data_IF_046864629448
#
_entry.id   IF_046864629448
#
_cell.length_a   1.000
_cell.length_b   1.000
_cell.length_c   1.000
_cell.angle_alpha   90.00
_cell.angle_beta   90.00
_cell.angle_gamma   90.00
#
_symmetry.space_group_name_H-M   'P 1'
#
loop_
_entity.id
_entity.type
_entity.pdbx_description
1 polymer ?
#
# COMPACT_ATOMS: atom_id res chain seq x y z
N UNK A 1 -18.84 11.15 -7.60
CA UNK A 1 -18.93 11.65 -6.44
C UNK A 1 -18.68 10.37 -5.52
N UNK A 2 -17.54 10.13 -5.59
CA UNK A 2 -16.94 8.99 -4.57
C UNK A 2 -16.53 9.35 -3.41
N UNK A 3 -17.66 8.96 -2.56
CA UNK A 3 -17.67 8.63 -1.11
C UNK A 3 -15.88 8.42 -0.55
N UNK A 4 -15.08 8.81 -0.03
CA UNK A 4 -14.11 7.79 0.18
C UNK A 4 -14.40 7.54 1.86
N UNK A 5 -14.50 5.94 1.60
CA UNK A 5 -14.41 5.36 2.30
C UNK A 5 -13.73 5.33 4.20
N UNK A 6 -12.55 5.84 3.73
CA UNK A 6 -12.03 6.31 4.69
C UNK A 6 -12.59 6.75 6.03
N UNK A 7 -13.68 7.26 6.35
CA UNK A 7 -14.10 8.01 7.03
C UNK A 7 -14.96 6.82 7.99
N UNK A 8 -15.13 6.12 8.15
CA UNK A 8 -15.46 5.02 9.63
C UNK A 8 -14.24 4.01 9.70
N UNK A 9 -12.98 4.71 9.67
CA UNK A 9 -11.63 3.77 10.37
C UNK A 9 -11.76 3.82 11.67
N UNK A 10 -11.71 4.00 12.76
CA UNK A 10 -11.89 4.42 14.06
C UNK A 10 -10.19 4.10 14.54
N UNK A 11 -9.02 3.55 13.83
CA UNK A 11 -7.63 3.56 14.09
C UNK A 11 -6.83 4.89 13.37
N UNK A 12 -7.66 5.61 12.62
CA UNK A 12 -6.57 6.93 12.78
C UNK A 12 -7.08 7.95 14.52
N UNK A 13 -8.03 7.52 14.91
CA UNK A 13 -7.86 8.19 16.49
C UNK A 13 -7.25 7.71 17.62
N UNK A 14 -5.99 8.05 17.41
CA UNK A 14 -5.41 8.26 19.17
C UNK A 14 -4.32 7.46 19.12
N UNK A 15 -3.20 7.32 17.91
CA UNK A 15 -2.17 7.27 18.25
C UNK A 15 -1.53 8.22 18.46
N UNK A 16 -0.09 8.49 19.67
CA UNK A 16 0.74 9.52 19.69
C UNK A 16 1.40 9.51 18.84
N UNK A 17 1.39 10.03 17.45
CA UNK A 17 2.57 9.53 16.28
C UNK A 17 3.51 11.20 17.04
N UNK A 18 4.62 10.20 17.65
CA UNK A 18 5.41 10.85 17.40
C UNK A 18 5.98 10.74 15.78
N UNK A 19 7.13 11.63 15.46
CA UNK A 19 7.20 11.94 14.22
C UNK A 19 8.34 10.66 13.49
N UNK A 20 8.24 9.48 13.97
CA UNK A 20 8.58 8.60 13.02
C UNK A 20 8.14 8.69 11.72
N UNK A 21 9.53 8.57 10.50
CA UNK A 21 9.65 8.02 9.52
C UNK A 21 8.61 6.94 9.06
N UNK A 22 7.85 7.03 7.97
CA UNK A 22 7.25 5.98 7.27
C UNK A 22 7.81 4.80 6.95
N UNK A 23 7.51 3.58 7.36
CA UNK A 23 8.30 2.64 7.08
C UNK A 23 8.30 2.34 5.92
N UNK A 24 9.64 2.19 4.98
CA UNK A 24 10.04 1.53 3.46
C UNK A 24 9.95 -0.08 3.91
N UNK A 25 8.75 -0.64 3.44
CA UNK A 25 8.72 -2.05 4.15
C UNK A 25 10.07 -2.79 2.78
N UNK A 26 10.04 -2.36 1.73
CA UNK A 26 10.98 -3.20 0.27
C UNK A 26 12.31 -2.59 0.95
N UNK A 27 12.46 -1.28 0.48
CA UNK A 27 13.86 -0.83 1.55
C UNK A 27 14.49 -1.33 2.78
N UNK A 28 13.80 -1.29 3.48
CA UNK A 28 13.72 -2.36 4.95
C UNK A 28 14.39 -3.47 4.59
N UNK A 29 13.56 -4.55 4.26
CA UNK A 29 13.94 -5.76 4.04
C UNK A 29 15.31 -6.21 3.18
N UNK A 30 15.43 -5.23 2.17
CA UNK A 30 16.51 -5.18 0.83
C UNK A 30 17.54 -4.53 1.75
N UNK A 31 17.76 -3.58 2.58
CA UNK A 31 19.17 -3.18 3.42
C UNK A 31 19.31 -4.24 4.27
N UNK A 32 18.94 -5.05 4.85
CA UNK A 32 19.14 -5.82 6.19
C UNK A 32 19.28 -7.26 5.59
N UNK A 33 20.01 -8.10 4.80
CA UNK A 33 19.56 -9.20 4.48
C UNK A 33 20.58 -10.18 5.60
N UNK A 34 21.38 -9.47 6.93
CA UNK A 34 21.69 -10.28 7.58
C UNK A 34 20.35 -11.05 8.66
N UNK A 35 19.40 -9.91 8.93
CA UNK A 35 18.03 -10.18 9.62
C UNK A 35 17.03 -10.77 8.35
N UNK A 36 16.77 -10.38 7.38
CA UNK A 36 15.83 -10.84 6.28
C UNK A 36 16.66 -11.45 5.52
N UNK A 37 16.44 -13.21 5.32
CA UNK A 37 16.97 -14.01 4.52
C UNK A 37 16.10 -13.64 2.96
N UNK A 38 16.73 -13.40 2.54
CA UNK A 38 15.87 -12.88 1.04
C UNK A 38 16.31 -13.98 -0.48
N UNK A 39 15.47 -14.05 -1.32
CA UNK A 39 16.08 -14.44 -2.52
C UNK A 39 15.18 -13.38 -3.12
N UNK A 40 16.42 -13.08 -4.53
CA UNK A 40 15.91 -11.85 -5.26
C UNK A 40 16.54 -12.36 -6.37
N UNK A 41 15.52 -11.95 -7.89
CA UNK A 41 15.57 -11.39 -8.86
C UNK A 41 15.39 -10.63 -9.58
N UNK A 42 16.71 -9.63 -9.89
CA UNK A 42 16.26 -7.79 -9.98
C UNK A 42 15.53 -7.89 -9.06
N UNK A 43 14.65 -6.75 -9.13
CA UNK A 43 13.67 -6.07 -7.98
C UNK A 43 13.17 -6.69 -7.57
N UNK A 44 12.41 -8.09 -7.71
CA UNK A 44 11.29 -8.75 -7.25
C UNK A 44 12.44 -9.73 -6.28
N UNK A 45 11.26 -9.51 -5.17
CA UNK A 45 12.18 -10.00 -3.85
C UNK A 45 11.02 -11.11 -3.06
N UNK A 46 11.60 -12.03 -2.67
CA UNK A 46 10.88 -12.82 -1.98
C UNK A 46 11.58 -12.90 -0.66
N UNK A 47 10.69 -12.52 0.83
CA UNK A 47 11.91 -13.18 2.26
C UNK A 47 10.06 -13.99 3.28
N UNK A 48 10.90 -14.34 4.29
CA UNK A 48 10.17 -14.74 5.18
C UNK A 48 10.16 -13.37 5.98
N UNK A 49 9.26 -13.10 6.58
CA UNK A 49 9.04 -11.69 7.64
C UNK A 49 8.75 -12.17 9.28
N UNK A 50 9.65 -12.30 10.17
CA UNK A 50 9.23 -12.25 11.38
C UNK A 50 8.94 -10.79 11.96
N UNK A 51 8.07 -9.83 11.96
CA UNK A 51 7.79 -8.68 12.01
C UNK A 51 8.70 -8.17 13.38
N UNK A 52 9.36 -7.50 13.54
CA UNK A 52 9.88 -7.03 14.48
C UNK A 52 9.12 -5.43 15.15
N UNK A 53 8.42 -5.55 14.70
CA UNK A 53 7.80 -3.39 15.69
C UNK A 53 7.50 -3.59 16.43
N UNK A 54 7.66 -2.38 17.37
CA UNK A 54 7.17 -2.64 19.20
C UNK A 54 5.87 -1.95 19.29
N UNK A 55 5.68 -0.98 17.85
CA UNK A 55 4.32 -0.78 18.59
C UNK A 55 3.19 -0.59 17.55
N UNK A 56 2.17 -0.43 18.27
CA UNK A 56 0.62 -1.56 18.05
C UNK A 56 0.34 -0.85 16.38
N UNK A 57 0.65 0.12 15.97
CA UNK A 57 0.43 0.60 14.43
C UNK A 57 1.56 1.47 14.33
N UNK A 58 1.83 1.02 12.48
CA UNK A 58 2.64 1.44 12.06
C UNK A 58 2.46 1.74 10.72
N UNK A 59 2.99 2.93 10.29
CA UNK A 59 2.91 3.61 9.14
C UNK A 59 3.80 3.11 8.44
N UNK A 60 3.32 2.28 6.99
CA UNK A 60 4.49 1.60 6.35
C UNK A 60 4.09 2.15 4.64
N UNK A 61 5.27 2.03 3.89
CA UNK A 61 4.84 2.31 2.26
C UNK A 61 5.31 0.85 1.70
N UNK A 62 5.23 0.83 0.66
CA UNK A 62 6.56 0.19 -0.39
C UNK A 62 5.75 0.70 -1.86
N UNK A 63 7.29 0.57 -2.69
CA UNK A 63 7.36 1.22 -4.35
C UNK A 63 7.29 0.28 -5.06
N UNK A 64 6.67 -1.03 -4.30
CA UNK A 64 6.22 -2.64 -5.33
C UNK A 64 5.23 -2.93 -4.85
N UNK A 65 3.92 -3.38 -5.75
CA UNK A 65 3.69 -4.41 -4.99
C UNK A 65 3.88 -5.68 -4.17
N UNK A 66 2.90 -6.13 -3.61
CA UNK A 66 3.55 -6.99 -2.43
C UNK A 66 2.65 -8.43 -2.37
N UNK A 67 3.24 -9.83 -3.15
CA UNK A 67 2.15 -10.88 -2.23
C UNK A 67 2.54 -10.69 -1.14
N UNK A 68 1.46 -11.01 -0.21
CA UNK A 68 1.41 -11.78 1.18
C UNK A 68 1.13 -12.84 1.56
N UNK A 69 1.64 -13.94 2.20
CA UNK A 69 1.33 -15.51 2.90
C UNK A 69 1.09 -15.27 3.98
N UNK A 70 0.37 -15.41 4.92
CA UNK A 70 0.35 -15.21 6.29
C UNK A 70 0.56 -16.61 6.86
N UNK A 71 1.70 -17.44 7.23
CA UNK A 71 1.88 -18.46 7.65
C UNK A 71 1.24 -19.02 9.63
N UNK A 72 1.13 -17.50 10.08
CA UNK A 72 1.15 -17.67 11.51
C UNK A 72 0.88 -16.11 11.92
N UNK A 73 -0.33 -16.21 12.63
CA UNK A 73 -0.55 -15.39 13.12
C UNK A 73 -1.98 -14.29 12.73
N UNK A 74 -1.93 -13.10 13.44
CA UNK A 74 -3.12 -12.26 12.48
C UNK A 74 -2.36 -10.69 13.05
N UNK A 75 -3.04 -9.96 11.90
CA UNK A 75 -2.62 -8.64 11.58
C UNK A 75 -3.45 -7.88 10.79
N UNK A 76 -3.99 -6.30 11.18
CA UNK A 76 -5.01 -5.66 10.16
C UNK A 76 -3.84 -4.46 9.25
N UNK A 77 -4.19 -4.63 7.99
CA UNK A 77 -4.20 -3.49 7.19
C UNK A 77 -5.10 -2.50 6.97
N UNK A 78 -4.60 -1.45 7.53
CA UNK A 78 -5.76 0.20 7.28
C UNK A 78 -5.10 0.69 6.16
N UNK A 79 -6.27 0.72 4.82
CA UNK A 79 -5.74 1.84 3.77
C UNK A 79 -6.79 2.80 4.04
N UNK A 80 -6.92 3.98 2.61
CA UNK A 80 -7.77 4.75 2.32
C UNK A 80 -9.40 3.99 1.94
N UNK A 81 -8.99 3.03 1.77
CA UNK A 81 -10.30 2.10 1.28
C UNK A 81 -11.07 1.59 2.67
N UNK A 82 -10.08 0.86 3.51
CA UNK A 82 -10.86 0.17 4.07
C UNK A 82 -10.16 -0.69 5.44
N UNK A 83 -10.24 -1.58 6.01
CA UNK A 83 -9.48 -2.39 7.29
C UNK A 83 -9.26 -3.93 6.36
N UNK A 84 -8.60 -4.58 6.33
CA UNK A 84 -8.19 -5.95 5.99
C UNK A 84 -7.81 -6.76 7.26
N UNK A 85 -8.16 -7.95 7.21
CA UNK A 85 -8.25 -8.41 8.68
C UNK A 85 -7.56 -9.56 7.90
N UNK A 86 -5.90 -9.83 8.18
CA UNK A 86 -5.41 -11.11 7.46
C UNK A 86 -4.63 -11.83 8.46
N UNK A 87 -5.21 -12.88 8.69
CA UNK A 87 -4.86 -14.07 9.47
C UNK A 87 -4.36 -15.72 8.71
N UNK A 88 -3.77 -16.36 9.41
CA UNK A 88 -3.44 -18.05 9.01
C UNK A 88 -3.88 -18.35 7.80
N UNK A 89 -3.14 -18.23 6.74
CA UNK A 89 -3.50 -18.94 5.49
C UNK A 89 -4.29 -17.84 4.35
N UNK A 90 -4.40 -16.47 4.77
CA UNK A 90 -4.80 -15.41 4.29
C UNK A 90 -3.52 -15.16 2.64
N UNK A 91 -3.95 -15.27 1.61
CA UNK A 91 -2.90 -14.85 0.96
C UNK A 91 -3.74 -13.46 -0.22
N UNK A 92 -2.94 -12.63 -0.07
CA UNK A 92 -3.66 -10.96 -0.86
C UNK A 92 -2.24 -10.71 -1.64
N UNK A 93 -2.62 -9.77 -2.60
CA UNK A 93 -1.70 -9.23 -3.14
C UNK A 93 -2.08 -7.39 -2.76
N UNK A 94 -0.84 -6.77 -2.07
CA UNK A 94 -1.05 -5.49 -1.79
C UNK A 94 -0.56 -4.60 -2.76
N UNK A 95 -1.21 -3.74 -3.21
CA UNK A 95 -1.00 -2.98 -4.77
C UNK A 95 0.60 -2.26 -3.61
N UNK A 96 0.99 -1.34 -4.48
CA UNK A 96 2.66 -0.31 -4.29
C UNK A 96 1.07 0.69 -3.52
N UNK A 97 2.10 1.67 -2.77
CA UNK A 97 1.49 2.66 -1.64
C UNK A 97 1.59 2.70 -0.22
N UNK A 98 0.76 3.33 0.38
CA UNK A 98 1.18 3.46 1.82
C UNK A 98 0.01 2.69 2.55
N UNK A 99 0.37 2.53 3.86
CA UNK A 99 -0.75 1.60 4.55
C UNK A 99 -0.66 1.50 6.15
N UNK A 100 -1.37 1.56 6.98
CA UNK A 100 -1.49 1.74 8.61
C UNK A 100 -1.00 0.22 8.81
N UNK A 101 -0.17 -0.47 9.60
CA UNK A 101 -0.28 -2.02 9.81
C UNK A 101 -0.23 -2.25 11.43
N UNK A 102 -1.87 -2.60 11.93
CA UNK A 102 -2.38 -2.86 13.28
C UNK A 102 -1.90 -4.47 13.55
N UNK A 103 -1.22 -4.38 14.94
CA UNK A 103 -0.42 -5.22 15.29
C UNK A 103 -0.44 -5.99 16.40
N UNK A 104 -0.98 -7.80 16.84
CA UNK A 104 -1.26 -8.03 18.09
C UNK A 104 -0.21 -8.94 18.60
N UNK A 105 0.08 -8.65 20.51
CA UNK A 105 1.37 -8.92 20.31
C UNK A 105 1.03 -10.33 21.04
N UNK A 106 -0.09 -11.02 21.77
CA UNK A 106 -0.13 -12.02 22.09
C UNK A 106 0.27 -13.40 21.46
N UNK A 107 0.21 -13.46 20.17
CA UNK A 107 0.62 -14.32 19.13
C UNK A 107 1.37 -14.08 18.27
N UNK A 108 2.47 -14.89 18.32
CA UNK A 108 3.78 -14.50 16.87
C UNK A 108 3.37 -14.48 15.50
N UNK A 109 3.60 -13.56 14.80
CA UNK A 109 3.56 -13.31 13.68
C UNK A 109 4.15 -14.08 12.60
N UNK A 110 4.34 -14.89 11.46
CA UNK A 110 5.33 -14.74 10.79
C UNK A 110 4.10 -15.04 8.86
N UNK A 111 4.55 -14.27 7.80
CA UNK A 111 4.54 -14.30 7.11
C UNK A 111 5.46 -14.76 5.93
N UNK A 112 4.91 -14.76 4.43
CA UNK A 112 6.11 -14.99 3.63
C UNK A 112 5.17 -13.78 2.53
N UNK A 113 6.34 -12.90 2.65
CA UNK A 113 6.23 -11.63 1.82
C UNK A 113 6.96 -11.50 0.14
N UNK A 114 6.79 -11.37 -0.94
CA UNK A 114 7.03 -11.55 -2.17
C UNK A 114 6.61 -10.28 -3.00
N UNK A 115 7.37 -9.29 -2.80
CA UNK A 115 7.63 -7.70 -3.55
C UNK A 115 8.04 -8.26 -5.27
N UNK A 116 6.87 -7.44 -5.81
CA UNK A 116 6.78 -7.70 -7.31
C UNK A 116 6.71 -6.80 -7.95
N UNK A 117 7.35 -6.29 -8.69
CA UNK A 117 8.10 -5.26 -9.80
C UNK A 117 6.67 -4.80 -10.97
N UNK A 118 6.24 -4.05 -11.07
CA UNK A 118 4.97 -3.96 -12.24
C UNK A 118 5.53 -4.36 -13.72
N UNK A 119 6.59 -4.26 -13.89
CA UNK A 119 8.01 -4.75 -14.96
C UNK A 119 7.47 -6.24 -15.04
N UNK A 120 7.73 -7.23 -13.99
CA UNK A 120 7.66 -8.35 -13.79
C UNK A 120 6.70 -8.70 -13.73
N UNK A 121 5.37 -8.51 -13.16
CA UNK A 121 4.24 -8.88 -13.57
C UNK A 121 3.66 -8.85 -14.87
N UNK A 122 4.29 -7.88 -15.92
CA UNK A 122 3.88 -7.45 -17.13
C UNK A 122 5.08 -8.22 -17.89
N UNK A 123 5.98 -8.67 -17.85
CA UNK A 123 6.84 -9.66 -18.14
C UNK A 123 6.37 -11.33 -18.04
N UNK A 124 5.97 -11.04 -17.01
CA UNK A 124 5.23 -12.92 -16.97
C UNK A 124 3.87 -12.54 -17.60
N UNK A 125 3.30 -12.34 -17.68
CA UNK A 125 1.88 -11.64 -18.30
C UNK A 125 2.14 -11.96 -19.70
N UNK A 126 3.09 -11.44 -20.04
CA UNK A 126 2.97 -11.53 -21.86
C UNK A 126 3.43 -13.06 -21.94
N UNK A 127 3.91 -13.77 -21.53
CA UNK A 127 4.06 -14.75 -22.10
C UNK A 127 3.09 -16.03 -21.36
N UNK A 128 2.28 -15.77 -21.14
CA UNK A 128 0.82 -16.39 -20.49
C UNK A 128 0.15 -16.94 -22.42
N UNK A 129 -0.77 -17.84 -22.69
CA UNK A 129 -0.61 -18.34 -23.47
C UNK A 129 -2.34 -18.21 -23.86
N UNK A 130 -2.86 -18.70 -22.60
CA UNK A 130 -4.33 -18.46 -22.54
C UNK A 130 -4.68 -16.89 -21.96
N UNK A 131 -5.93 -16.74 -22.50
CA UNK A 131 -6.60 -15.01 -22.44
C UNK A 131 -6.49 -14.98 -20.42
N UNK A 132 -6.38 -13.99 -20.45
CA UNK A 132 -6.69 -13.49 -19.20
C UNK A 132 -8.64 -12.81 -19.19
N UNK A 133 -9.27 -13.43 -17.86
CA UNK A 133 -10.90 -12.58 -17.42
C UNK A 133 -11.03 -11.68 -16.86
N UNK A 134 -11.45 -10.88 -17.72
CA UNK A 134 -11.85 -9.50 -17.47
C UNK A 134 -12.60 -9.46 -16.66
N UNK A 135 -12.96 -9.21 -15.43
CA UNK A 135 -14.04 -8.91 -14.51
C UNK A 135 -14.57 -7.55 -14.56
N UNK A 136 -14.14 -6.30 -15.09
CA UNK A 136 -14.18 -5.08 -15.39
C UNK A 136 -14.63 -4.50 -13.52
N UNK A 137 -14.19 -4.97 -12.77
CA UNK A 137 -14.60 -4.72 -11.14
C UNK A 137 -13.60 -3.53 -10.91
N UNK A 138 -13.37 -2.81 -9.79
CA UNK A 138 -12.85 -2.10 -9.75
C UNK A 138 -11.68 -2.98 -8.56
N UNK A 139 -10.74 -2.47 -8.77
CA UNK A 139 -10.00 -3.35 -7.41
C UNK A 139 -9.74 -2.61 -6.22
N UNK A 140 -9.44 -3.33 -5.14
CA UNK A 140 -9.19 -2.66 -4.23
C UNK A 140 -7.55 -2.42 -3.81
N UNK A 141 -7.47 -1.36 -2.90
CA UNK A 141 -5.93 -1.38 -2.53
C UNK A 141 -5.06 -3.01 -2.39
N UNK A 142 -6.15 -3.52 -1.57
CA UNK A 142 -5.66 -4.88 -0.93
C UNK A 142 -6.24 -6.07 -1.70
N UNK A 143 -6.16 -7.22 -2.54
CA UNK A 143 -6.49 -8.03 -3.60
C UNK A 143 -6.74 -9.04 -2.81
N UNK A 144 -7.82 -9.77 -2.03
CA UNK A 144 -7.47 -11.18 -2.13
C UNK A 144 -7.20 -11.88 -3.00
N UNK A 145 -6.34 -13.31 -2.54
CA UNK A 145 -5.47 -14.02 -3.92
C UNK A 145 -6.28 -15.56 -3.57
N UNK A 146 -7.08 -16.40 -4.36
CA UNK A 146 -7.78 -17.42 -4.08
C UNK A 146 -6.77 -18.07 -3.63
N UNK A 147 -6.65 -19.34 -2.34
CA UNK A 147 -5.80 -20.06 -1.68
C UNK A 147 -5.72 -21.47 -2.46
N UNK A 148 -5.54 -22.01 -3.33
CA UNK A 148 -5.82 -23.29 -4.05
C UNK A 148 -4.53 -24.15 -3.53
N UNK A 149 -4.61 -25.20 -3.61
CA UNK A 149 -3.39 -26.24 -3.46
C UNK A 149 -2.25 -25.78 -4.14
N UNK A 150 -2.52 -25.47 -5.53
CA UNK A 150 -0.82 -24.96 -6.42
C UNK A 150 -0.50 -23.78 -5.85
N UNK A 151 -1.28 -22.73 -4.95
CA UNK A 151 -0.39 -21.92 -4.27
C UNK A 151 0.07 -21.97 -2.90
N UNK A 152 -0.62 -22.46 -2.25
CA UNK A 152 0.04 -23.32 -0.80
C UNK A 152 0.76 -24.46 -1.02
N UNK A 153 1.10 -25.11 -1.89
CA UNK A 153 2.28 -25.63 -2.29
C UNK A 153 3.68 -24.79 -3.32
N UNK A 154 3.12 -23.71 -3.89
CA UNK A 154 4.38 -23.05 -3.97
C UNK A 154 4.99 -22.04 -2.69
N UNK A 155 4.35 -21.84 -1.71
CA UNK A 155 4.47 -21.34 -0.77
C UNK A 155 5.47 -22.00 0.41
N UNK A 156 4.67 -23.67 0.18
CA UNK A 156 5.45 -24.79 1.20
C UNK A 156 6.52 -25.01 0.11
N UNK A 157 6.98 -25.29 -1.08
CA UNK A 157 8.06 -25.61 -1.53
C UNK A 157 9.24 -24.19 -1.29
N UNK A 158 8.92 -22.94 -1.00
CA UNK A 158 10.06 -21.95 -0.93
C UNK A 158 10.30 -22.62 0.40
N UNK A 159 10.27 -22.80 1.03
CA UNK A 159 10.49 -22.84 3.04
C UNK A 159 11.95 -23.44 3.14
N UNK A 160 12.33 -24.18 2.37
CA UNK A 160 13.83 -25.14 2.18
C UNK A 160 14.83 -24.10 2.03
N UNK A 161 14.60 -23.32 0.97
CA UNK A 161 15.25 -22.06 0.78
C UNK A 161 15.36 -20.93 1.94
N UNK A 162 14.73 -20.87 2.71
CA UNK A 162 14.83 -20.44 4.23
C UNK A 162 15.71 -20.78 4.95
N UNK A 163 15.32 -22.27 5.11
CA UNK A 163 15.90 -23.08 5.95
C UNK A 163 17.59 -23.49 6.15
N UNK A 164 17.72 -23.30 4.73
CA UNK A 164 18.81 -23.99 4.34
C UNK A 164 19.95 -23.02 4.00
N UNK A 165 21.36 -23.10 4.22
CA UNK A 165 22.59 -22.46 3.67
C UNK A 165 22.68 -22.32 2.09
N UNK A 166 21.67 -23.02 1.58
CA UNK A 166 21.74 -23.10 -0.37
C UNK A 166 21.09 -21.92 -0.85
N UNK A 167 21.65 -21.28 -1.51
CA UNK A 167 21.22 -20.04 -2.37
C UNK A 167 20.54 -21.21 -3.70
N UNK A 168 19.56 -20.88 -4.22
CA UNK A 168 18.78 -21.17 -5.40
C UNK A 168 19.39 -20.76 -6.50
N UNK A 169 19.90 -21.49 -7.35
CA UNK A 169 20.76 -20.93 -8.93
C UNK A 169 19.32 -19.79 -8.95
N UNK A 170 19.80 -18.78 -9.97
CA UNK A 170 19.15 -17.74 -10.45
C UNK A 170 17.80 -18.17 -11.44
N UNK A 171 18.16 -18.77 -12.50
CA UNK A 171 17.54 -19.13 -12.96
C UNK A 171 16.35 -20.43 -12.68
N UNK A 172 16.34 -21.24 -11.78
CA UNK A 172 15.44 -21.81 -10.76
C UNK A 172 14.77 -20.57 -10.05
N UNK A 173 14.88 -19.90 -9.63
CA UNK A 173 14.51 -18.78 -8.85
C UNK A 173 13.41 -17.71 -9.37
N UNK A 174 14.45 -17.27 -10.86
CA UNK A 174 13.32 -16.95 -11.76
C UNK A 174 11.94 -17.61 -12.10
N UNK A 175 12.07 -19.02 -12.45
CA UNK A 175 11.18 -20.16 -12.76
C UNK A 175 10.09 -19.95 -11.54
N UNK A 176 10.77 -19.86 -9.83
CA UNK A 176 9.34 -19.86 -9.10
C UNK A 176 8.90 -18.80 -9.40
N UNK A 177 9.32 -17.57 -9.03
CA UNK A 177 8.77 -16.01 -9.35
C UNK A 177 7.83 -16.23 -10.01
N UNK A 178 7.98 -16.69 -11.65
CA UNK A 178 7.11 -16.72 -12.58
C UNK A 178 5.73 -17.80 -12.50
N UNK A 179 5.92 -19.29 -11.60
CA UNK A 179 5.50 -19.66 -10.78
C UNK A 179 4.26 -19.33 -10.49
N UNK A 180 4.12 -18.71 -9.52
CA UNK A 180 3.79 -17.78 -8.55
C UNK A 180 2.43 -16.80 -8.95
N UNK A 181 3.18 -16.08 -10.30
CA UNK A 181 2.37 -15.29 -11.03
C UNK A 181 1.65 -15.66 -12.32
N UNK A 182 1.98 -16.81 -12.72
CA UNK A 182 0.96 -17.89 -13.28
C UNK A 182 0.56 -18.71 -12.68
N UNK A 183 0.46 -19.20 -11.80
CA UNK A 183 -0.49 -19.79 -10.93
C UNK A 183 -1.65 -19.35 -10.34
N UNK A 184 -1.54 -18.11 -10.18
CA UNK A 184 -2.39 -16.89 -9.40
C UNK A 184 -3.31 -16.42 -10.72
N UNK A 185 -2.48 -16.06 -12.17
CA UNK A 185 -3.39 -15.44 -12.39
C UNK A 185 -4.09 -16.63 -14.10
N UNK A 186 -3.54 -17.47 -13.70
CA UNK A 186 -4.80 -18.97 -14.16
C UNK A 186 -5.80 -19.22 -13.69
N UNK A 187 -6.42 -19.04 -12.15
CA UNK A 187 -7.78 -19.38 -11.48
C UNK A 187 -8.60 -18.18 -12.05
N UNK A 188 -9.68 -18.59 -11.98
CA UNK A 188 -10.58 -17.60 -12.30
C UNK A 188 -11.33 -16.72 -10.96
N UNK A 189 -11.31 -16.95 -10.30
CA UNK A 189 -11.80 -16.98 -9.16
C UNK A 189 -10.68 -15.46 -8.89
N UNK A 190 -9.84 -15.44 -9.30
CA UNK A 190 -9.00 -14.27 -8.52
C UNK A 190 -9.30 -13.11 -9.94
N UNK A 191 -10.67 -12.38 -10.39
CA UNK A 191 -11.08 -11.60 -11.29
C UNK A 191 -10.93 -10.45 -10.83
N UNK A 192 -11.12 -9.44 -9.87
CA UNK A 192 -10.51 -8.60 -9.33
C UNK A 192 -8.91 -8.21 -9.48
N UNK A 193 -8.49 -9.29 -9.24
CA UNK A 193 -6.23 -9.49 -9.30
C UNK A 193 -6.14 -9.41 -10.67
N UNK A 194 -7.03 -10.39 -11.62
CA UNK A 194 -6.48 -9.85 -13.00
C UNK A 194 -7.09 -9.07 -13.71
N UNK A 195 -8.22 -8.15 -13.14
CA UNK A 195 -8.45 -6.99 -13.61
C UNK A 195 -7.31 -5.97 -13.02
N UNK A 196 -6.60 -6.01 -12.06
CA UNK A 196 -5.75 -5.13 -11.86
C UNK A 196 -4.39 -5.54 -12.86
N UNK A 197 -3.83 -6.71 -12.76
CA UNK A 197 -3.00 -7.04 -14.02
C UNK A 197 -3.26 -6.47 -15.16
N UNK A 198 -4.48 -6.26 -15.76
CA UNK A 198 -4.79 -6.59 -17.16
C UNK A 198 -4.50 -4.94 -17.03
N UNK A 199 -4.88 -3.82 -16.19
CA UNK A 199 -4.67 -2.77 -16.14
C UNK A 199 -3.14 -2.21 -16.24
N UNK A 200 -2.04 -2.95 -15.80
CA UNK A 200 -0.85 -2.81 -15.37
C UNK A 200 -0.13 -3.22 -16.68
N UNK A 201 -0.90 -4.06 -17.73
CA UNK A 201 -0.33 -4.55 -18.89
C UNK A 201 -0.60 -3.04 -20.24
N UNK A 202 -1.88 -2.69 -20.02
CA UNK A 202 -2.86 -1.30 -20.76
C UNK A 202 -2.16 -0.24 -20.47
N UNK A 203 -1.85 0.04 -19.33
CA UNK A 203 -0.93 1.58 -18.67
C UNK A 203 0.09 1.33 -17.97
N UNK A 204 1.23 0.65 -19.06
CA UNK A 204 2.48 0.45 -18.55
C UNK A 204 3.38 1.51 -17.54
N UNK A 205 2.79 2.74 -17.52
CA UNK A 205 3.64 4.30 -17.85
C UNK A 205 2.62 5.10 -16.89
N UNK A 206 1.46 5.18 -17.06
CA UNK A 206 0.53 6.23 -16.89
C UNK A 206 -0.10 5.73 -15.79
N UNK A 207 -0.11 4.89 -14.49
CA UNK A 207 -0.30 4.46 -13.31
C UNK A 207 -0.94 6.20 -13.31
N UNK A 208 -1.90 6.42 -13.29
CA UNK A 208 -2.72 7.75 -13.39
C UNK A 208 -1.80 7.90 -12.18
N UNK A 209 -1.42 9.30 -12.34
CA UNK A 209 -1.04 10.06 -11.02
C UNK A 209 -2.02 10.57 -10.23
N UNK A 210 -2.39 10.91 -10.35
CA UNK A 210 -4.19 11.39 -9.92
C UNK A 210 -4.00 9.98 -9.05
N UNK A 211 -4.19 8.91 -9.34
CA UNK A 211 -4.88 7.71 -8.56
C UNK A 211 -3.73 7.80 -7.60
N UNK A 212 -2.27 7.40 -7.64
CA UNK A 212 -1.30 7.63 -6.76
C UNK A 212 -0.99 8.78 -5.55
N UNK A 213 -1.76 9.60 -5.90
CA UNK A 213 -2.02 10.82 -5.02
C UNK A 213 -3.43 10.75 -3.97
N UNK A 214 -4.58 10.11 -4.90
CA UNK A 214 -5.67 9.98 -4.23
C UNK A 214 -5.85 8.92 -3.51
N UNK A 215 -4.59 7.45 -4.08
CA UNK A 215 -4.88 6.62 -2.77
C UNK A 215 -3.85 6.83 -1.85
N UNK A 216 -3.06 7.84 -1.71
CA UNK A 216 -1.60 7.82 -0.90
C UNK A 216 -1.84 9.72 -0.17
N UNK A 217 -2.81 10.61 -0.46
CA UNK A 217 -2.62 11.72 0.21
C UNK A 217 -2.81 11.87 1.96
N UNK A 218 -3.43 10.88 2.51
CA UNK A 218 -3.91 11.40 3.93
C UNK A 218 -2.66 10.60 4.71
N UNK A 219 -1.41 9.64 3.81
CA UNK A 219 -0.11 9.42 4.77
C UNK A 219 0.64 10.63 4.41
N UNK A 220 1.94 10.35 5.70
CA UNK A 220 2.63 11.05 5.68
C UNK A 220 3.71 11.07 4.72
N UNK A 221 3.62 11.04 3.36
CA UNK A 221 5.02 10.37 2.27
C UNK A 221 5.22 11.80 1.73
N UNK A 222 6.72 11.43 1.53
CA UNK A 222 7.72 12.83 0.94
C UNK A 222 7.00 12.73 -0.18
N UNK A 223 7.77 13.76 -1.44
CA UNK A 223 7.32 14.07 -2.71
C UNK A 223 7.95 12.74 -3.40
N UNK A 224 9.51 12.93 -3.18
CA UNK A 224 10.23 11.80 -3.52
C UNK A 224 9.93 9.80 -3.46
N UNK A 225 8.66 9.59 -2.72
CA UNK A 225 7.81 8.27 -2.12
C UNK A 225 7.24 8.44 -3.36
N UNK A 226 5.80 9.68 -3.65
CA UNK A 226 5.29 9.81 -4.76
C UNK A 226 5.33 9.71 -5.88
N UNK A 227 6.77 10.28 -5.84
CA UNK A 227 7.49 10.22 -7.38
C UNK A 227 8.24 8.37 -7.25
N UNK A 228 8.89 7.26 -6.53
CA UNK A 228 9.05 6.61 -6.73
C UNK A 228 7.81 5.77 -7.27
N UNK A 229 6.52 5.92 -6.32
CA UNK A 229 5.20 4.71 -6.81
C UNK A 229 4.55 5.26 -7.82
N UNK A 230 5.08 5.85 -8.74
CA UNK A 230 5.03 7.16 -9.95
C UNK A 230 5.83 6.11 -11.09
N UNK A 231 7.22 5.35 -10.60
CA UNK A 231 7.97 4.51 -11.31
C UNK A 231 8.96 6.02 -11.96
N UNK A 232 9.20 7.23 -11.43
CA UNK A 232 9.66 8.62 -12.10
C UNK A 232 10.90 9.07 -10.85
N UNK A 233 11.66 10.03 -11.62
CA UNK A 233 12.35 10.82 -10.95
C UNK A 233 11.91 11.81 -10.25
N UNK A 234 11.91 12.60 -9.29
CA UNK A 234 11.37 13.10 -8.41
C UNK A 234 11.27 14.84 -9.27
N UNK A 235 12.06 14.95 -10.31
CA UNK A 235 11.84 16.23 -11.91
C UNK A 235 11.15 15.96 -12.37
N UNK A 236 11.06 14.77 -12.84
CA UNK A 236 9.90 14.16 -13.94
C UNK A 236 8.63 14.14 -13.03
N UNK A 237 8.37 13.47 -12.20
CA UNK A 237 7.08 13.44 -11.41
C UNK A 237 6.79 15.06 -11.25
N UNK A 238 7.85 15.86 -10.93
CA UNK A 238 7.15 17.27 -10.51
C UNK A 238 6.61 18.25 -11.92
N UNK A 239 7.22 18.01 -13.14
CA UNK A 239 6.78 18.30 -14.24
C UNK A 239 5.70 17.44 -15.09
N UNK A 240 5.94 16.50 -14.83
CA UNK A 240 4.37 15.88 -15.26
C UNK A 240 3.36 16.07 -14.81
N UNK A 241 3.49 15.93 -13.65
CA UNK A 241 2.52 16.39 -12.06
C UNK A 241 1.88 18.14 -12.71
N UNK A 242 2.70 19.24 -12.85
CA UNK A 242 2.38 20.17 -13.58
C UNK A 242 1.46 20.29 -14.52
N UNK A 243 2.41 19.29 -15.64
CA UNK A 243 1.98 19.98 -16.99
C UNK A 243 0.22 19.18 -16.88
N UNK A 244 -0.41 18.33 -16.58
CA UNK A 244 -1.49 17.76 -16.09
C UNK A 244 -2.31 17.99 -15.29
N UNK A 245 -1.65 18.58 -13.69
CA UNK A 245 -2.73 18.95 -13.53
C UNK A 245 -2.55 20.91 -12.81
N UNK A 246 -2.13 21.47 -14.19
CA UNK A 246 -1.62 22.75 -13.66
C UNK A 246 -1.53 23.43 -12.37
N UNK A 247 -0.95 22.48 -11.31
CA UNK A 247 -0.49 23.08 -10.42
C UNK A 247 0.96 22.27 -9.48
N UNK A 248 1.39 22.68 -8.57
CA UNK A 248 2.28 21.38 -7.62
C UNK A 248 1.54 20.52 -7.33
N UNK A 249 2.30 19.33 -6.77
CA UNK A 249 1.99 18.23 -6.08
C UNK A 249 2.44 18.87 -4.58
N UNK A 250 2.86 19.49 -4.26
CA UNK A 250 2.98 20.19 -2.83
C UNK A 250 1.22 20.95 -2.71
N UNK A 251 0.78 21.94 -3.00
CA UNK A 251 -0.37 22.49 -3.21
C UNK A 251 -1.14 21.53 -3.69
N UNK A 252 -1.35 20.78 -4.21
CA UNK A 252 -2.34 20.02 -4.23
C UNK A 252 -2.69 19.10 -3.54
N UNK A 253 -1.73 18.51 -2.97
CA UNK A 253 -1.91 17.79 -1.42
C UNK A 253 -2.26 18.32 -0.35
N UNK A 254 -1.98 19.64 -0.02
CA UNK A 254 -2.21 20.47 1.47
C UNK A 254 -3.75 20.61 0.52
N UNK A 255 -3.68 20.87 -0.44
CA UNK A 255 -5.57 21.63 -0.91
C UNK A 255 -6.77 20.35 -0.63
N UNK A 256 -5.99 19.42 -0.88
CA UNK A 256 -6.38 17.94 -0.71
C UNK A 256 -7.04 17.46 0.93
N UNK A 257 -5.78 17.68 1.59
CA UNK A 257 -5.48 17.28 2.67
C UNK A 257 -6.88 18.06 3.38
N UNK A 258 -6.87 19.49 3.27
CA UNK A 258 -7.38 20.48 4.42
C UNK A 258 -8.80 20.45 3.60
N UNK A 259 -9.39 19.84 2.55
CA UNK A 259 -11.01 19.55 2.14
C UNK A 259 -11.14 17.98 2.80
N UNK A 260 -10.26 16.87 2.69
CA UNK A 260 -10.75 16.06 3.99
C UNK A 260 -11.04 16.29 5.17
N UNK A 261 -9.98 17.27 5.84
CA UNK A 261 -10.07 17.48 7.16
C UNK A 261 -11.04 18.55 7.31
N UNK A 262 -11.80 18.89 6.33
CA UNK A 262 -12.89 19.74 6.36
C UNK A 262 -13.99 18.76 6.56
N UNK A 263 -14.54 17.84 5.65
CA UNK A 263 -15.38 16.74 5.39
C UNK A 263 -15.03 16.51 6.55
N UNK A 264 -14.16 15.27 7.45
CA UNK A 264 -14.38 14.90 8.25
C UNK A 264 -14.65 15.84 10.25
N UNK A 265 -14.60 17.27 10.16
CA UNK A 265 -14.84 18.22 10.66
C UNK A 265 -16.63 18.28 10.95
N UNK A 266 -17.21 18.23 9.35
CA UNK A 266 -18.55 18.74 9.08
C UNK A 266 -19.07 17.59 8.80
N UNK A 267 -18.93 16.33 8.62
CA UNK A 267 -19.37 15.68 8.45
C UNK A 267 -19.77 13.78 9.29
N UNK A 268 -17.83 14.06 9.46
CA UNK A 268 -18.19 12.77 10.64
C UNK A 268 -17.85 13.20 12.18
N UNK A 269 -18.03 14.52 12.21
CA UNK A 269 -17.82 15.32 13.79
C UNK A 269 -16.78 15.14 14.74
N UNK A 270 -15.75 14.68 13.86
CA UNK A 270 -14.09 14.22 14.17
C UNK A 270 -13.52 16.02 15.43
N UNK A 271 -12.60 15.72 15.79
CA UNK A 271 -12.23 16.57 16.79
C UNK A 271 -10.68 17.26 15.48
N UNK A 272 -11.06 18.33 15.79
CA UNK A 272 -9.72 18.98 15.16
C UNK A 272 -8.61 18.63 15.14
N UNK A 273 -7.85 17.52 16.28
CA UNK A 273 -6.83 17.07 16.23
C UNK A 273 -7.07 15.76 15.43
N UNK A 274 -8.40 14.99 15.55
CA UNK A 274 -8.51 13.52 14.71
C UNK A 274 -8.36 14.33 13.31
N UNK A 275 -9.45 15.15 12.70
CA UNK A 275 -9.46 15.94 11.46
C UNK A 275 -8.06 16.02 10.84
N UNK A 276 -7.01 16.33 11.87
CA UNK A 276 -5.67 17.05 11.27
C UNK A 276 -5.00 15.67 11.08
N UNK A 277 -4.81 14.70 11.86
CA UNK A 277 -3.99 13.33 11.64
C UNK A 277 -4.39 12.70 10.54
N UNK A 278 -5.77 12.21 10.27
CA UNK A 278 -6.25 11.53 9.33
C UNK A 278 -6.24 11.82 8.12
N UNK A 279 -5.65 13.24 7.88
CA UNK A 279 -5.67 14.04 6.99
C UNK A 279 -4.24 14.61 6.60
N UNK A 280 -3.40 13.56 7.28
CA UNK A 280 -2.33 13.36 6.36
C UNK A 280 -0.84 14.65 7.27
N UNK A 281 -1.76 15.46 8.39
CA UNK A 281 -0.99 16.42 9.14
C UNK A 281 -0.33 15.88 9.75
N UNK A 282 1.56 16.65 10.04
CA UNK A 282 2.08 15.99 11.15
C UNK A 282 1.33 17.08 12.74
N UNK A 283 1.25 17.69 12.59
CA UNK A 283 1.44 19.54 13.04
C UNK A 283 0.20 20.18 12.88
N UNK A 284 -0.66 19.53 14.06
CA UNK A 284 -1.98 20.76 14.42
C UNK A 284 -1.95 21.95 14.06
N UNK A 285 -0.87 22.60 14.53
CA UNK A 285 -0.62 24.21 14.69
C UNK A 285 -0.56 24.28 13.19
N UNK A 286 0.22 23.70 12.43
CA UNK A 286 0.14 23.96 10.63
C UNK A 286 -0.68 23.52 9.72
N UNK A 287 -1.60 22.48 10.45
CA UNK A 287 -3.47 22.07 9.90
C UNK A 287 -3.80 23.80 9.84
N UNK A 288 -3.62 23.72 11.47
CA UNK A 288 -4.56 24.65 11.64
C UNK A 288 -4.51 26.04 11.63
N UNK A 289 -3.38 26.39 10.81
CA UNK A 289 -2.74 27.97 10.36
C UNK A 289 -3.33 28.04 8.98
N UNK A 290 -2.77 26.38 8.02
CA UNK A 290 -3.08 26.35 6.47
C UNK A 290 -4.81 26.22 6.58
N UNK A 291 -5.48 26.06 7.32
CA UNK A 291 -6.97 25.66 7.44
C UNK A 291 -7.29 26.94 7.23
N UNK A 292 -6.88 27.95 8.03
CA UNK A 292 -7.75 29.19 8.29
C UNK A 292 -7.48 30.01 7.25
N UNK A 293 -5.89 29.91 6.29
CA UNK A 293 -5.53 30.41 5.27
C UNK A 293 -6.68 30.59 4.36
N UNK A 294 -6.81 28.79 4.28
CA UNK A 294 -7.82 28.54 3.12
C UNK A 294 -9.15 28.88 2.75
N UNK A 295 -10.15 28.14 3.84
CA UNK A 295 -10.94 28.67 3.98
C UNK A 295 -11.69 30.16 5.24
N UNK A 296 -10.79 30.43 5.19
CA UNK A 296 -11.37 31.93 5.40
C UNK A 296 -11.34 31.68 7.23
N UNK A 297 -11.73 30.52 7.94
CA UNK A 297 -11.82 30.14 9.55
C UNK A 297 -11.57 28.71 9.92
N UNK A 298 -11.85 29.16 11.13
CA UNK A 298 -10.71 27.98 12.08
C UNK A 298 -11.48 26.58 12.19
N UNK A 299 -10.81 25.77 11.78
CA UNK A 299 -11.33 24.01 12.19
C UNK A 299 -12.13 23.98 13.24
N UNK A 300 -12.02 24.90 14.45
CA UNK A 300 -12.75 24.57 15.42
C UNK A 300 -14.24 25.74 15.38
N UNK A 301 -14.12 26.67 14.67
CA UNK A 301 -15.49 27.35 14.40
C UNK A 301 -16.41 26.70 13.62
N UNK A 302 -15.58 25.82 12.58
CA UNK A 302 -15.99 25.01 11.51
C UNK A 302 -17.37 23.45 12.36
N UNK A 303 -16.57 23.11 13.69
CA UNK A 303 -17.45 22.44 14.38
C UNK A 303 -18.22 22.57 15.21
N UNK A 304 -18.27 23.98 15.38
CA UNK A 304 -19.44 24.36 16.57
C UNK A 304 -20.03 24.79 16.04
N UNK A 305 -19.97 25.20 14.29
CA UNK A 305 -21.17 25.76 13.53
C UNK A 305 -22.37 24.18 13.55
N UNK A 306 -22.31 22.60 13.40
CA UNK A 306 -22.88 21.68 13.28
C UNK A 306 -23.31 21.38 14.85
N UNK A 307 -23.08 22.01 15.50
CA UNK A 307 -23.61 21.19 16.70
C UNK A 307 -24.68 22.20 17.14
N UNK A 308 -25.66 23.06 16.36
CA UNK A 308 -26.70 23.51 16.63
C UNK A 308 -27.78 23.34 15.76
#
# INVERSE_FOLDING_TARGET
>A
MLLCIVCQNPYFCGSNHQTTPVLNLYGTVLSNPSYYRQLRCGEALITMYNCPLETKFEDAWSQHNYIIYVKEGRKIWHTSHGSYDLQEGSCVLVRKGACIVEQFFDTPFCLIVFFVPDDFICQVLKSKTSPMYRSGEKYQPIIPIETTETIKAFFQSMMPYFETNHHPDQALLELKFRELILAIADHPANGGLLSYFSSLMQEPQSVSLQRIMDDNFCYNLKLEQFAQLSNRSLSAFKRDFQKQFQTTPGKWLLEKRLHHANYLLTHLGKTVSEASFESGFENPSHFSRSFRQYFGVTPASVKQQIAI
#
